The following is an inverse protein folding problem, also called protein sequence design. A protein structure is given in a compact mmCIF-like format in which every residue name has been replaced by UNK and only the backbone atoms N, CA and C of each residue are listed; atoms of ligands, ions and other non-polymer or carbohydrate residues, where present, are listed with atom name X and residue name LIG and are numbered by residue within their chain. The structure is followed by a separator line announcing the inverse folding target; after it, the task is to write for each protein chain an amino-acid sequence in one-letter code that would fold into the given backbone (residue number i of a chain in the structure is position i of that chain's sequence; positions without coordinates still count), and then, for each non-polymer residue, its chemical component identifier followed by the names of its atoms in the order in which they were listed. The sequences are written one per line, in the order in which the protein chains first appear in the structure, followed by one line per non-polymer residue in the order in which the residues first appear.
data_IF_800201018408
#
_entry.id   IF_800201018408
#
_cell.length_a   1.000
_cell.length_b   1.000
_cell.length_c   1.000
_cell.angle_alpha   90.00
_cell.angle_beta   90.00
_cell.angle_gamma   90.00
#
_symmetry.space_group_name_H-M   'P 1'
#
loop_
_entity.id
_entity.type
_entity.pdbx_description
1 polymer ?
#
# COMPACT_ATOMS: atom_id res chain seq x y z
N UNK A 1 15.40 14.59 -23.56
CA UNK A 1 15.11 13.03 -24.13
C UNK A 1 13.91 12.84 -24.40
N UNK A 2 14.15 13.51 -25.88
CA UNK A 2 12.89 13.69 -27.05
C UNK A 2 12.85 12.71 -28.12
N UNK A 3 14.02 11.88 -28.97
CA UNK A 3 14.39 11.02 -29.77
C UNK A 3 12.98 9.92 -29.85
N UNK A 4 13.07 9.12 -28.41
CA UNK A 4 12.18 7.54 -28.94
C UNK A 4 11.23 7.40 -28.74
N UNK A 5 10.05 8.44 -29.27
CA UNK A 5 8.59 8.25 -29.85
C UNK A 5 7.70 8.82 -30.44
N UNK A 6 8.59 9.01 -31.55
CA UNK A 6 7.91 9.28 -32.96
C UNK A 6 7.03 8.29 -33.53
N UNK A 7 6.71 7.16 -32.74
CA UNK A 7 5.64 6.22 -33.72
C UNK A 7 4.65 6.73 -33.51
N UNK A 8 3.67 7.11 -34.24
CA UNK A 8 2.46 7.34 -34.55
C UNK A 8 1.34 6.25 -33.79
N UNK A 9 0.81 6.80 -32.81
CA UNK A 9 -0.84 6.39 -32.62
C UNK A 9 -1.87 6.35 -33.28
N UNK A 10 -3.11 5.52 -32.78
CA UNK A 10 -3.96 5.52 -33.78
C UNK A 10 -5.34 6.65 -34.54
N UNK A 11 -4.57 7.65 -33.26
CA UNK A 11 -5.31 8.97 -33.95
C UNK A 11 -4.02 9.83 -34.91
N UNK A 12 -3.29 9.27 -35.00
CA UNK A 12 -2.55 10.26 -36.35
C UNK A 12 -1.51 10.95 -35.53
N UNK A 13 -1.32 11.37 -34.38
CA UNK A 13 -0.41 12.06 -33.85
C UNK A 13 0.85 11.02 -33.10
N UNK A 14 2.05 11.44 -32.97
CA UNK A 14 3.04 10.65 -32.23
C UNK A 14 3.00 11.11 -30.82
N UNK A 15 3.45 9.96 -30.26
CA UNK A 15 3.21 9.69 -28.34
C UNK A 15 3.47 10.81 -28.13
N UNK A 16 5.26 11.39 -28.43
CA UNK A 16 5.79 12.28 -28.41
C UNK A 16 4.74 13.83 -28.30
N UNK A 17 3.89 13.98 -29.09
CA UNK A 17 2.83 15.16 -29.74
C UNK A 17 2.06 14.99 -28.01
N UNK A 18 1.24 13.74 -28.23
CA UNK A 18 0.44 13.80 -27.35
C UNK A 18 0.94 13.48 -25.93
N UNK A 19 1.88 13.09 -25.68
CA UNK A 19 2.47 13.37 -23.70
C UNK A 19 3.27 15.22 -24.00
N UNK A 20 3.37 15.46 -24.42
CA UNK A 20 3.25 17.53 -25.04
C UNK A 20 2.57 18.16 -24.26
N UNK A 21 1.15 17.21 -24.38
CA UNK A 21 -0.41 17.91 -24.51
C UNK A 21 -1.13 17.48 -23.31
N UNK A 22 -0.16 16.69 -22.71
CA UNK A 22 -1.38 15.75 -21.15
C UNK A 22 -1.23 16.89 -20.18
N UNK A 23 -2.48 16.67 -19.51
CA UNK A 23 -3.07 17.88 -18.42
C UNK A 23 -3.48 16.89 -17.52
N UNK A 24 -3.45 15.37 -17.33
CA UNK A 24 -4.67 14.51 -16.63
C UNK A 24 -3.31 13.14 -16.81
N UNK A 25 -3.63 12.62 -14.90
CA UNK A 25 -3.37 11.54 -15.01
C UNK A 25 -3.88 10.32 -16.19
N UNK A 26 -5.37 10.51 -15.80
CA UNK A 26 -6.09 10.11 -17.21
C UNK A 26 -5.90 9.84 -18.39
N UNK A 27 -5.80 11.22 -18.57
CA UNK A 27 -4.99 11.37 -20.10
C UNK A 27 -3.11 10.85 -20.37
N UNK A 28 -2.11 10.74 -19.26
CA UNK A 28 -1.13 9.99 -19.13
C UNK A 28 -1.35 8.91 -19.36
N UNK A 29 -2.31 7.51 -18.28
CA UNK A 29 -2.31 6.53 -18.42
C UNK A 29 -3.29 6.13 -19.84
N UNK A 30 -4.00 7.02 -20.46
CA UNK A 30 -4.85 6.53 -21.36
C UNK A 30 -3.68 6.12 -22.75
N UNK A 31 -2.67 7.15 -22.52
CA UNK A 31 -1.74 7.00 -23.49
C UNK A 31 -0.52 5.95 -23.24
N UNK A 32 -0.03 5.90 -21.96
CA UNK A 32 0.38 4.72 -22.00
C UNK A 32 -0.31 3.28 -22.52
N UNK A 33 -1.63 3.58 -21.66
CA UNK A 33 -2.52 2.14 -22.27
C UNK A 33 -2.15 1.73 -23.94
N UNK A 34 -2.72 2.85 -24.56
CA UNK A 34 -2.92 3.02 -25.89
C UNK A 34 -1.56 2.17 -26.83
N UNK A 35 -0.35 2.90 -25.89
CA UNK A 35 0.93 2.51 -26.52
C UNK A 35 1.60 0.74 -25.85
N UNK A 36 1.32 0.15 -25.18
CA UNK A 36 1.47 -1.15 -24.46
C UNK A 36 0.26 -1.72 -25.37
N UNK A 37 -0.86 -1.54 -25.72
CA UNK A 37 -1.88 -2.04 -26.29
C UNK A 37 -1.48 -2.81 -28.06
N UNK A 38 -0.42 -1.57 -28.53
CA UNK A 38 0.31 -1.97 -29.99
C UNK A 38 0.86 -3.40 -30.26
N UNK A 39 1.59 -3.68 -28.70
CA UNK A 39 1.94 -5.29 -28.71
C UNK A 39 0.88 -6.42 -28.08
N UNK A 40 0.94 -7.41 -29.11
CA UNK A 40 0.23 -8.45 -28.53
C UNK A 40 0.84 -9.04 -27.31
N UNK A 41 -0.55 -9.23 -26.24
CA UNK A 41 -0.09 -9.44 -24.59
C UNK A 41 0.45 -8.01 -24.22
N UNK A 42 0.36 -6.93 -24.51
CA UNK A 42 0.89 -5.69 -23.83
C UNK A 42 1.07 -5.61 -22.99
N UNK A 43 0.09 -5.57 -22.29
CA UNK A 43 -1.32 -5.81 -21.38
C UNK A 43 -0.48 -6.31 -20.21
N UNK A 44 -0.49 -7.11 -20.62
CA UNK A 44 -0.31 -8.66 -19.29
C UNK A 44 1.32 -8.76 -19.38
N UNK A 45 2.43 -8.42 -20.40
CA UNK A 45 3.54 -8.17 -20.37
C UNK A 45 4.27 -6.49 -20.01
N UNK A 46 3.53 -6.04 -19.82
CA UNK A 46 4.09 -4.41 -19.94
C UNK A 46 2.93 -3.18 -19.34
N UNK A 47 1.67 -3.66 -19.13
CA UNK A 47 0.67 -2.78 -17.86
C UNK A 47 1.37 -2.28 -16.52
N UNK A 48 2.51 -2.67 -16.03
CA UNK A 48 2.92 -2.44 -15.36
C UNK A 48 4.20 -1.32 -15.12
N UNK A 49 4.39 -0.95 -16.74
CA UNK A 49 5.01 0.27 -16.94
C UNK A 49 4.49 1.65 -16.90
N UNK A 50 3.20 1.61 -16.91
CA UNK A 50 2.46 2.41 -16.72
C UNK A 50 2.12 3.57 -15.43
N UNK A 51 3.10 4.78 -16.08
CA UNK A 51 3.95 5.49 -14.44
C UNK A 51 2.58 5.97 -13.83
N UNK A 52 1.34 6.18 -14.20
CA UNK A 52 -0.05 6.09 -13.18
C UNK A 52 -0.56 5.29 -12.50
N UNK A 53 -0.47 5.02 -11.23
CA UNK A 53 -0.68 3.83 -10.08
C UNK A 53 -1.45 4.10 -9.29
N UNK A 54 -2.08 5.45 -9.15
CA UNK A 54 -3.64 5.27 -8.63
C UNK A 54 -4.29 6.40 -9.82
N UNK A 55 -5.57 6.81 -9.42
CA UNK A 55 -7.29 7.14 -9.92
C UNK A 55 -7.96 7.32 -9.46
N UNK A 56 -8.84 8.19 -9.75
CA UNK A 56 -10.41 8.37 -9.70
C UNK A 56 -10.09 9.54 -8.85
N UNK A 57 -11.98 9.82 -8.33
CA UNK A 57 -11.99 10.75 -7.15
C UNK A 57 -11.41 10.25 -6.13
N UNK A 58 -11.44 9.59 -5.69
CA UNK A 58 -10.88 8.80 -4.43
C UNK A 58 -8.82 8.54 -4.37
N UNK A 59 -8.24 8.65 -5.62
CA UNK A 59 -7.12 8.34 -5.77
C UNK A 59 -6.63 7.27 -5.56
N UNK A 60 -7.42 6.09 -5.54
CA UNK A 60 -7.18 4.74 -5.66
C UNK A 60 -6.40 3.98 -6.42
N UNK A 61 -5.29 2.90 -5.47
CA UNK A 61 -4.39 2.59 -6.42
C UNK A 61 -4.82 1.20 -7.55
N UNK A 62 -4.42 1.05 -8.88
CA UNK A 62 -4.80 0.63 -9.53
C UNK A 62 -4.58 -0.77 -9.08
N UNK A 63 -3.48 -1.20 -8.70
CA UNK A 63 -3.06 -2.61 -8.06
C UNK A 63 -4.13 -2.92 -6.85
N UNK A 64 -4.17 -2.31 -6.25
CA UNK A 64 -5.42 -2.52 -5.49
C UNK A 64 -6.61 -2.99 -5.93
N UNK A 65 -7.41 -1.72 -6.91
CA UNK A 65 -8.75 -2.10 -7.65
C UNK A 65 -8.25 -3.58 -8.33
N UNK A 66 -7.14 -3.82 -8.86
CA UNK A 66 -6.97 -5.04 -9.59
C UNK A 66 -7.25 -6.54 -8.80
N UNK A 67 -6.72 -5.98 -7.91
CA UNK A 67 -7.28 -7.42 -6.71
C UNK A 67 -8.70 -7.86 -6.08
N UNK A 68 -8.49 -6.65 -6.32
CA UNK A 68 -10.42 -6.07 -5.53
C UNK A 68 -11.39 -6.06 -6.16
N UNK A 69 -11.35 -6.37 -7.87
CA UNK A 69 -12.22 -6.26 -8.58
C UNK A 69 -13.13 -7.33 -8.91
N UNK A 70 -13.40 -7.83 -8.26
CA UNK A 70 -14.09 -9.74 -8.07
C UNK A 70 -15.23 -8.60 -7.02
N UNK A 71 -16.59 -8.91 -6.93
CA UNK A 71 -18.02 -8.53 -6.48
C UNK A 71 -18.09 -6.87 -6.96
N UNK A 72 -17.38 -6.32 -8.10
CA UNK A 72 -17.78 -5.38 -8.36
C UNK A 72 -19.48 -5.12 -9.70
N UNK A 73 -20.48 -4.31 -8.77
CA UNK A 73 -21.73 -4.98 -9.65
C UNK A 73 -21.93 -4.50 -10.77
N UNK A 74 -21.12 -3.89 -11.56
CA UNK A 74 -21.54 -3.33 -12.90
C UNK A 74 -20.60 -3.78 -13.70
N UNK A 75 -20.91 -3.96 -15.03
CA UNK A 75 -20.53 -4.55 -16.39
C UNK A 75 -19.23 -2.86 -16.53
N UNK A 76 -17.97 -3.80 -16.74
CA UNK A 76 -16.92 -2.41 -16.93
C UNK A 76 -17.03 -2.33 -18.79
N UNK A 77 -16.93 -1.38 -18.94
CA UNK A 77 -16.68 -1.35 -20.40
C UNK A 77 -15.13 -1.75 -20.65
N UNK A 78 -14.52 -1.60 -19.81
CA UNK A 78 -12.68 -1.77 -20.57
C UNK A 78 -12.25 -2.03 -19.25
N UNK A 79 -10.99 -1.76 -18.98
CA UNK A 79 -9.96 -2.62 -17.60
C UNK A 79 -10.32 -1.79 -16.66
N UNK A 80 -9.96 -2.52 -15.29
CA UNK A 80 -10.26 -2.50 -14.15
C UNK A 80 -9.68 -0.92 -13.93
N UNK A 81 -8.32 -0.50 -13.96
CA UNK A 81 -7.54 0.66 -14.20
C UNK A 81 -8.19 1.63 -15.22
N UNK A 82 -9.26 1.70 -16.28
CA UNK A 82 -10.17 2.71 -16.99
C UNK A 82 -11.44 2.61 -16.04
N UNK A 83 -11.74 1.76 -15.30
CA UNK A 83 -13.09 1.67 -14.43
C UNK A 83 -12.58 2.59 -13.10
N UNK A 84 -11.67 2.11 -12.68
CA UNK A 84 -11.21 3.25 -11.19
C UNK A 84 -11.01 4.94 -11.80
N UNK A 85 -10.79 5.49 -13.11
CA UNK A 85 -11.12 6.69 -13.53
C UNK A 85 -12.28 7.24 -13.63
N UNK A 86 -13.28 6.12 -13.64
CA UNK A 86 -14.88 6.95 -13.87
C UNK A 86 -15.07 7.41 -12.22
N UNK A 87 -16.23 7.89 -12.04
CA UNK A 87 -16.63 8.53 -10.96
C UNK A 87 -17.24 7.11 -10.02
N UNK A 88 -17.94 6.31 -10.84
CA UNK A 88 -18.70 5.03 -10.29
C UNK A 88 -17.26 4.19 -9.75
N UNK A 89 -16.69 3.96 -10.52
CA UNK A 89 -15.46 2.62 -10.14
C UNK A 89 -14.75 3.39 -9.22
N UNK A 90 -14.24 4.54 -8.81
CA UNK A 90 -13.27 5.05 -8.15
C UNK A 90 -13.90 5.62 -6.47
N UNK A 91 -15.32 5.61 -6.80
CA UNK A 91 -15.90 5.48 -5.29
C UNK A 91 -16.28 4.54 -5.10
N UNK A 92 -16.41 3.39 -5.82
CA UNK A 92 -17.27 1.53 -5.20
C UNK A 92 -15.38 1.46 -4.61
N UNK A 93 -14.21 1.48 -5.74
CA UNK A 93 -12.96 1.17 -4.89
C UNK A 93 -12.57 1.72 -3.89
N UNK A 94 -12.73 2.96 -3.58
CA UNK A 94 -11.84 3.60 -2.64
C UNK A 94 -12.83 3.23 -1.83
N UNK A 95 -14.32 3.08 -1.70
CA UNK A 95 -14.94 2.84 -0.68
C UNK A 95 -15.14 1.51 -0.16
N UNK A 96 -14.61 0.20 -0.96
CA UNK A 96 -14.13 -0.78 -0.55
C UNK A 96 -12.76 -0.64 0.16
N UNK A 97 -11.52 0.04 -0.53
CA UNK A 97 -10.56 0.34 0.12
C UNK A 97 -10.60 1.02 1.57
N UNK A 98 -11.42 1.85 1.92
CA UNK A 98 -11.89 2.53 2.91
C UNK A 98 -12.46 1.25 4.43
N UNK A 99 -13.33 0.70 3.58
CA UNK A 99 -13.86 0.20 5.04
C UNK A 99 -14.36 -1.38 4.70
N UNK A 100 -13.81 -1.93 3.28
CA UNK A 100 -13.91 -3.24 3.29
C UNK A 100 -13.09 -4.81 4.06
N UNK A 101 -12.73 -4.18 4.88
CA UNK A 101 -12.02 -4.80 5.59
C UNK A 101 -12.05 -4.53 7.29
N UNK A 102 -12.11 -5.76 8.29
CA UNK A 102 -12.53 -5.79 9.48
C UNK A 102 -11.23 -5.26 10.47
N UNK A 103 -12.41 -3.76 11.30
CA UNK A 103 -10.96 -2.97 11.82
C UNK A 103 -11.15 -2.57 13.54
N UNK A 104 -10.66 -2.99 14.74
CA UNK A 104 -11.15 -2.90 15.77
C UNK A 104 -11.09 -1.39 15.99
N UNK A 105 -10.51 -0.28 15.33
CA UNK A 105 -10.54 1.01 15.45
C UNK A 105 -11.27 1.81 16.27
N UNK A 106 -10.95 2.90 17.84
CA UNK A 106 -12.11 3.42 18.02
C UNK A 106 -12.44 4.93 17.51
N UNK A 107 -12.06 5.00 16.49
CA UNK A 107 -11.85 6.51 15.79
C UNK A 107 -12.05 6.18 13.98
N UNK A 108 -12.39 6.99 13.35
CA UNK A 108 -12.69 6.86 11.98
C UNK A 108 -11.07 7.48 11.47
N UNK A 109 -9.90 8.10 12.14
CA UNK A 109 -8.91 9.00 11.69
C UNK A 109 -7.80 7.57 11.41
N UNK A 110 -7.63 6.61 12.13
CA UNK A 110 -7.23 5.75 11.87
C UNK A 110 -7.74 4.54 10.28
N UNK A 111 -8.83 4.73 9.99
CA UNK A 111 -9.39 4.11 8.85
C UNK A 111 -8.73 5.30 7.77
N UNK A 112 -8.68 6.38 7.85
CA UNK A 112 -7.91 7.05 6.36
C UNK A 112 -6.58 7.42 6.63
N UNK A 113 -5.78 7.00 8.28
CA UNK A 113 -4.43 7.24 7.56
C UNK A 113 -4.35 5.38 6.90
N UNK A 114 -4.77 4.40 7.04
CA UNK A 114 -5.42 3.47 6.35
C UNK A 114 -5.09 3.46 4.91
N UNK A 115 -5.88 3.99 4.74
CA UNK A 115 -6.32 4.55 3.10
C UNK A 115 -5.47 4.93 2.77
N UNK A 116 -4.41 5.86 3.51
CA UNK A 116 -3.03 6.57 2.54
C UNK A 116 -1.78 5.51 2.91
N UNK A 117 -1.89 4.47 3.71
CA UNK A 117 -0.73 4.01 4.26
C UNK A 117 -0.34 2.44 4.02
N UNK A 118 -2.12 2.21 3.86
CA UNK A 118 -2.07 0.62 3.40
C UNK A 118 -3.34 0.05 4.65
N UNK A 119 -3.72 -0.78 4.39
CA UNK A 119 -4.51 -1.81 5.86
C UNK A 119 -3.79 -2.15 6.96
N UNK A 120 -4.42 -1.42 7.97
CA UNK A 120 -4.35 -1.99 9.10
C UNK A 120 -2.51 -1.30 9.60
N UNK A 121 -2.23 -0.65 8.57
CA UNK A 121 -1.17 0.45 8.76
C UNK A 121 -0.89 1.27 10.61
N UNK A 122 -2.14 1.80 10.85
CA UNK A 122 -2.17 2.49 12.17
C UNK A 122 -2.01 1.37 13.34
N UNK A 123 -2.70 0.46 13.37
CA UNK A 123 -2.57 -0.90 14.14
C UNK A 123 -0.70 -1.23 14.22
N UNK A 124 -0.19 -1.34 12.78
CA UNK A 124 1.06 -1.78 12.98
C UNK A 124 1.73 -1.54 13.64
N UNK A 125 1.81 0.51 13.46
CA UNK A 125 2.49 1.63 14.05
C UNK A 125 2.51 1.72 15.34
N UNK A 126 1.27 1.57 15.79
CA UNK A 126 1.28 0.98 17.66
C UNK A 126 1.99 -0.52 18.18
N UNK A 127 2.02 -1.14 17.15
CA UNK A 127 2.83 -2.10 17.44
C UNK A 127 4.50 -2.38 17.67
N UNK A 128 4.72 -1.57 16.22
CA UNK A 128 6.10 -1.03 16.12
C UNK A 128 6.33 -0.45 17.40
N UNK A 129 5.40 0.49 17.79
CA UNK A 129 5.59 1.46 19.22
C UNK A 129 6.26 0.36 20.48
N UNK A 130 5.29 -1.19 20.73
CA UNK A 130 5.27 -2.13 21.52
C UNK A 130 6.67 -2.40 21.45
N UNK A 131 6.85 -2.82 20.10
CA UNK A 131 8.35 -3.47 19.97
C UNK A 131 9.49 -2.33 20.22
N UNK A 132 9.50 -1.14 19.60
CA UNK A 132 10.59 -0.05 20.08
C UNK A 132 10.49 -0.09 21.67
N UNK A 133 9.52 0.24 22.80
CA UNK A 133 9.89 -0.30 24.15
C UNK A 133 10.28 -1.27 24.45
N UNK A 134 9.35 -2.33 23.87
CA UNK A 134 10.10 -3.80 24.58
C UNK A 134 11.18 -4.10 24.08
N UNK A 135 12.09 -3.99 23.33
CA UNK A 135 13.01 -4.21 22.54
C UNK A 135 14.54 -3.07 22.83
N UNK A 136 14.17 -1.96 23.09
CA UNK A 136 14.61 -0.41 23.21
C UNK A 136 15.17 0.11 21.73
N UNK A 137 14.95 -0.71 20.54
CA UNK A 137 15.30 -0.05 19.40
C UNK A 137 14.33 1.03 18.77
N UNK A 138 14.99 2.34 18.51
CA UNK A 138 14.20 3.46 17.65
C UNK A 138 13.26 2.59 16.52
N UNK A 139 12.08 2.33 16.27
CA UNK A 139 11.51 1.76 14.94
C UNK A 139 11.11 3.38 14.62
N UNK A 140 10.81 3.50 12.80
CA UNK A 140 9.97 4.48 12.22
C UNK A 140 8.21 3.53 12.19
N UNK A 141 7.53 3.85 13.23
CA UNK A 141 6.34 4.00 12.82
C UNK A 141 5.93 4.21 11.72
N UNK A 142 5.84 3.60 10.92
CA UNK A 142 5.51 3.79 8.99
C UNK A 142 4.18 2.30 9.31
N UNK A 143 4.04 1.42 9.89
CA UNK A 143 3.13 0.34 9.53
C UNK A 143 3.54 -0.52 9.02
N UNK A 144 4.90 -0.84 8.72
CA UNK A 144 5.69 -1.85 7.87
C UNK A 144 6.38 -2.85 9.17
N UNK A 145 5.53 -3.90 8.59
CA UNK A 145 6.13 -5.06 9.83
C UNK A 145 7.28 -5.47 8.90
N UNK A 146 7.14 -5.71 8.18
CA UNK A 146 8.13 -6.94 7.25
C UNK A 146 8.94 -6.04 5.72
N UNK A 147 9.96 -6.52 5.06
CA UNK A 147 10.00 -6.54 3.44
C UNK A 147 9.13 -7.82 2.88
N UNK A 148 7.62 -6.86 2.20
CA UNK A 148 6.97 -7.54 1.52
C UNK A 148 7.77 -8.77 -0.16
N UNK A 149 8.85 -7.76 -0.53
CA UNK A 149 9.17 -8.24 -1.50
C UNK A 149 10.70 -9.12 -1.13
N UNK A 150 10.95 -9.32 0.11
CA UNK A 150 12.32 -9.71 0.18
C UNK A 150 11.92 -11.28 1.52
N UNK A 151 12.86 -12.39 1.12
CA UNK A 151 13.14 -13.03 2.68
C UNK A 151 14.12 -12.25 3.68
N UNK A 152 14.89 -11.10 3.13
CA UNK A 152 16.08 -10.28 4.35
C UNK A 152 14.53 -9.41 5.28
N UNK A 153 15.22 -9.85 6.71
CA UNK A 153 13.89 -9.17 7.43
C UNK A 153 14.26 -7.61 7.66
N UNK A 154 13.05 -7.03 7.84
CA UNK A 154 12.99 -5.48 7.99
C UNK A 154 13.21 -5.17 9.46
N UNK A 155 13.12 -4.02 9.82
CA UNK A 155 13.92 -3.10 10.93
C UNK A 155 13.15 -3.85 12.14
N UNK A 156 11.48 -3.52 11.74
CA UNK A 156 10.85 -4.50 12.76
C UNK A 156 10.96 -5.53 13.21
N UNK A 157 10.79 -6.59 12.22
CA UNK A 157 11.31 -7.87 12.29
C UNK A 157 12.82 -8.22 12.82
N UNK A 158 13.70 -7.50 13.19
CA UNK A 158 15.36 -7.58 13.41
C UNK A 158 14.73 -7.25 14.92
N UNK A 159 14.24 -6.11 15.44
CA UNK A 159 13.88 -5.96 16.39
C UNK A 159 12.23 -6.65 17.31
N UNK A 160 12.14 -7.53 16.41
CA UNK A 160 11.20 -8.43 17.44
C UNK A 160 12.27 -9.49 17.71
N UNK A 161 13.00 -10.02 16.43
CA UNK A 161 13.47 -10.98 16.38
C UNK A 161 14.75 -11.05 17.84
N UNK A 162 15.01 -9.90 18.26
CA UNK A 162 15.96 -9.48 19.71
C UNK A 162 15.41 -9.94 20.95
N UNK A 163 13.81 -10.21 20.92
CA UNK A 163 13.29 -10.53 21.75
C UNK A 163 12.91 -12.04 22.02
N UNK A 164 13.63 -12.74 20.85
CA UNK A 164 12.92 -14.09 20.84
C UNK A 164 12.99 -15.07 22.39
N UNK A 165 13.68 -15.22 22.46
CA UNK A 165 13.99 -15.62 23.86
C UNK A 165 13.04 -15.11 24.66
N UNK A 166 12.96 -14.22 24.67
CA UNK A 166 11.53 -13.23 26.40
C UNK A 166 10.40 -13.69 26.14
N UNK A 167 10.31 -13.55 24.05
CA UNK A 167 9.17 -14.60 23.57
C UNK A 167 8.65 -16.19 23.75
N UNK A 168 10.10 -16.67 24.19
CA UNK A 168 9.61 -18.14 23.76
C UNK A 168 9.39 -18.33 22.19
N UNK A 169 10.48 -17.86 20.90
CA UNK A 169 9.62 -17.55 20.13
C UNK A 169 10.89 -18.00 19.05
N UNK A 170 10.89 -18.69 18.28
CA UNK A 170 11.98 -19.23 17.49
C UNK A 170 11.53 -17.71 15.98
N UNK A 171 13.09 -17.61 15.48
CA UNK A 171 12.77 -16.13 14.09
C UNK A 171 12.10 -16.44 13.11
N UNK A 172 11.31 -17.48 12.99
CA UNK A 172 10.71 -18.00 12.02
C UNK A 172 9.44 -18.34 12.22
N UNK A 173 9.17 -18.80 13.98
CA UNK A 173 7.44 -17.88 14.26
C UNK A 173 7.16 -16.73 14.33
N UNK A 174 8.28 -15.75 14.25
CA UNK A 174 8.15 -14.40 14.94
C UNK A 174 7.73 -13.67 13.54
N UNK A 175 8.46 -14.53 11.82
CA UNK A 175 8.32 -13.76 10.60
C UNK A 175 7.02 -14.31 10.18
N UNK A 176 6.53 -15.79 10.62
CA UNK A 176 5.24 -16.18 9.89
C UNK A 176 4.30 -15.25 11.09
N UNK A 177 4.21 -15.24 12.10
CA UNK A 177 3.30 -14.26 12.83
C UNK A 177 3.00 -12.60 12.34
N UNK A 178 4.41 -11.91 12.22
CA UNK A 178 4.51 -10.60 11.35
C UNK A 178 3.60 -10.68 10.16
N UNK A 179 3.96 -11.73 8.86
CA UNK A 179 3.52 -11.98 7.95
C UNK A 179 1.84 -11.64 7.71
N UNK A 180 1.25 -11.85 8.83
CA UNK A 180 -0.14 -11.43 9.73
C UNK A 180 -0.50 -10.26 9.34
N UNK A 181 0.36 -9.60 9.27
CA UNK A 181 0.22 -7.61 9.45
C UNK A 181 -0.78 -7.18 8.72
N UNK A 182 -1.27 -7.78 7.41
CA UNK A 182 -2.46 -7.29 6.48
C UNK A 182 -3.64 -7.42 6.93
N UNK A 183 -3.74 -8.44 8.25
CA UNK A 183 -5.15 -9.18 8.43
C UNK A 183 -5.69 -8.80 9.90
N UNK A 184 -6.98 -9.10 9.92
CA UNK A 184 -7.07 -9.05 11.65
C UNK A 184 -6.82 -10.23 12.52
N UNK A 185 -6.42 -11.35 11.68
CA UNK A 185 -6.00 -12.56 12.45
C UNK A 185 -4.33 -12.12 13.62
N UNK A 186 -3.90 -10.83 12.59
CA UNK A 186 -2.93 -10.25 13.53
C UNK A 186 -2.36 -10.24 14.93
N UNK A 187 -3.70 -8.87 15.61
CA UNK A 187 -4.02 -9.04 16.95
C UNK A 187 -4.31 -10.26 17.77
N UNK A 188 -4.36 -11.55 16.82
CA UNK A 188 -4.83 -13.05 17.82
C UNK A 188 -3.51 -13.84 18.04
N UNK A 189 -2.59 -13.00 17.38
CA UNK A 189 -1.41 -14.04 17.57
C UNK A 189 -0.55 -13.69 18.82
N UNK A 190 0.45 -14.81 19.25
CA UNK A 190 1.31 -15.02 20.30
C UNK A 190 1.89 -13.90 20.37
N UNK A 191 2.72 -13.38 18.81
CA UNK A 191 4.01 -12.36 19.11
C UNK A 191 2.99 -11.11 19.60
N UNK A 192 1.76 -11.16 18.90
CA UNK A 192 1.20 -9.43 19.09
C UNK A 192 0.88 -9.35 20.68
N UNK A 193 0.17 -10.21 21.34
CA UNK A 193 -0.02 -10.20 22.80
C UNK A 193 1.35 -9.76 23.66
N UNK A 194 2.15 -10.93 23.38
CA UNK A 194 3.60 -11.20 24.27
C UNK A 194 4.42 -9.80 24.16
N UNK A 195 4.54 -9.35 22.84
CA UNK A 195 5.04 -8.43 22.90
C UNK A 195 4.68 -7.03 23.85
N UNK A 196 3.35 -6.92 23.35
CA UNK A 196 2.17 -5.50 24.66
C UNK A 196 3.04 -6.31 25.75
N UNK A 197 2.86 -6.88 26.51
CA UNK A 197 2.71 -7.49 27.81
C UNK A 197 4.02 -7.06 28.24
N UNK A 198 5.09 -7.53 27.08
CA UNK A 198 6.34 -7.32 27.70
C UNK A 198 6.57 -5.44 27.73
N UNK A 199 6.44 -4.72 26.81
CA UNK A 199 6.20 -3.55 26.54
C UNK A 199 5.80 -2.57 27.92
N UNK A 200 4.48 -3.28 27.85
CA UNK A 200 3.70 -2.70 29.12
C UNK A 200 4.13 -2.81 30.57
N UNK A 201 4.74 -4.22 30.91
CA UNK A 201 5.60 -4.29 31.94
C UNK A 201 6.73 -3.67 31.82
N UNK A 202 7.47 -3.14 31.35
CA UNK A 202 8.30 -2.37 30.84
C UNK A 202 8.41 -1.04 31.15
N UNK A 203 7.13 -0.45 30.53
CA UNK A 203 6.43 0.96 30.73
C UNK A 203 5.87 1.39 31.87
N UNK A 204 5.08 0.51 32.52
CA UNK A 204 4.44 0.86 33.69
C UNK A 204 3.13 0.88 33.03
N UNK A 205 2.36 1.13 32.11
CA UNK A 205 1.31 1.55 31.68
C UNK A 205 0.86 0.98 30.25
N UNK A 206 -0.44 1.10 30.26
CA UNK A 206 -1.15 0.23 28.92
C UNK A 206 -0.74 1.30 28.01
N UNK A 207 -0.68 0.86 26.49
CA UNK A 207 -0.19 0.80 25.21
C UNK A 207 -1.31 1.00 24.49
N UNK A 208 -1.56 1.92 23.58
CA UNK A 208 -2.38 2.16 22.37
C UNK A 208 -2.05 1.24 21.40
N UNK A 209 -3.44 0.61 20.60
CA UNK A 209 -3.14 -0.70 20.05
C UNK A 209 -3.63 0.30 18.30
N UNK A 210 -3.33 1.94 18.09
CA UNK A 210 -3.79 2.48 16.91
C UNK A 210 -3.05 3.57 17.11
N UNK A 211 -2.37 3.71 16.41
CA UNK A 211 -1.35 4.89 16.37
C UNK A 211 -1.45 5.51 14.69
N UNK A 212 -1.32 7.20 14.38
CA UNK A 212 -1.24 7.77 13.07
C UNK A 212 0.52 7.16 12.71
N UNK A 213 0.44 6.48 11.63
CA UNK A 213 1.54 6.08 10.77
C UNK A 213 2.60 7.46 10.86
N UNK A 214 3.56 7.53 11.28
CA UNK A 214 4.83 8.30 10.62
C UNK A 214 5.37 7.91 9.23
N UNK A 215 4.69 8.29 8.33
CA UNK A 215 5.16 8.04 7.07
C UNK A 215 5.76 9.35 6.47
N UNK A 216 6.91 9.22 6.28
CA UNK A 216 7.87 9.81 5.75
C UNK A 216 7.33 10.44 4.17
N UNK A 217 7.03 11.65 4.13
CA UNK A 217 6.72 11.88 2.82
C UNK A 217 8.09 12.36 1.79
N UNK A 218 8.76 11.13 1.25
CA UNK A 218 9.78 11.82 0.30
C UNK A 218 9.27 12.44 -1.30
N UNK A 219 8.22 13.24 -0.85
CA UNK A 219 7.49 14.43 -2.06
C UNK A 219 9.22 14.39 -3.50
N UNK A 220 9.14 13.99 -3.79
CA UNK A 220 10.30 13.97 -5.16
C UNK A 220 9.70 15.01 -6.22
N UNK A 221 10.03 16.29 -5.11
CA UNK A 221 10.00 17.79 -6.62
C UNK A 221 10.74 17.54 -7.31
N UNK A 222 9.93 17.41 -9.06
CA UNK A 222 10.56 17.68 -10.07
C UNK A 222 10.83 19.26 -10.22
N UNK A 223 11.75 19.66 -9.79
CA UNK A 223 11.88 21.11 -10.09
C UNK A 223 11.94 21.02 -11.55
N UNK A 224 10.92 21.34 -11.89
CA UNK A 224 10.78 21.94 -13.29
C UNK A 224 11.91 23.36 -13.31
N UNK A 225 13.43 23.22 -13.90
CA UNK A 225 14.26 24.22 -14.05
C UNK A 225 14.26 24.36 -15.73
#
# INVERSE_FOLDING_TARGET
MHTTLKINSPNGKSYSERLDTVRTEKQLSAIFDDFINMVPMGQTLFGSYNPVHTGGPMQVSIAFAEQHAKGYPWKMAGTVRQEVFTRRGGLWFGTYHLLNYPANYSAPVFRFADFNAGWYASRNAAFQNAVSKASGVKLALDGDLIRYNSKEPGKTELAARKLADQLGMSEREIRSQLEKGDSLAFEKTALYKNVYKLAEAKTGRTLAREMLPGIQLESRRSRAS
#
